data_IF_667665862763
#
_entry.id   IF_667665862763
#
_cell.length_a   1.000
_cell.length_b   1.000
_cell.length_c   1.000
_cell.angle_alpha   90.00
_cell.angle_beta   90.00
_cell.angle_gamma   90.00
#
_symmetry.space_group_name_H-M   'P 1'
#
loop_
_entity.id
_entity.type
_entity.pdbx_description
1 polymer ?
#
# COMPACT_ATOMS: atom_id res chain seq x y z
N UNK A 1 27.94 16.92 -2.88
CA UNK A 1 27.23 15.31 -2.50
C UNK A 1 26.11 15.20 -1.82
N UNK A 2 25.38 14.34 -3.03
CA UNK A 2 23.92 14.79 -3.27
C UNK A 2 23.10 13.43 -2.49
N UNK A 3 22.92 13.80 -1.23
CA UNK A 3 22.43 12.51 -0.18
C UNK A 3 21.14 12.44 -1.06
N UNK A 4 21.65 10.82 -0.79
CA UNK A 4 20.61 10.01 -1.54
C UNK A 4 19.78 9.52 -0.43
N UNK A 5 18.17 9.90 -0.98
CA UNK A 5 17.40 9.85 0.32
C UNK A 5 17.25 8.23 0.40
N UNK A 6 16.87 7.50 1.94
CA UNK A 6 16.82 6.74 2.39
C UNK A 6 15.76 5.51 1.67
N UNK A 7 14.81 5.99 0.89
CA UNK A 7 13.65 5.23 0.26
C UNK A 7 13.56 4.88 -1.37
N UNK A 8 15.07 5.23 -1.73
CA UNK A 8 15.53 4.65 -3.42
C UNK A 8 16.01 3.26 -3.02
N UNK A 9 16.63 3.20 -2.17
CA UNK A 9 17.49 1.77 -1.66
C UNK A 9 16.54 1.30 -1.19
N UNK A 10 15.67 1.44 -0.89
CA UNK A 10 14.26 0.36 -0.38
C UNK A 10 13.60 -0.14 -1.02
N UNK A 11 13.34 0.69 -2.47
CA UNK A 11 12.86 0.11 -3.56
C UNK A 11 12.97 -0.71 -4.52
N UNK A 12 14.72 -0.25 -4.90
CA UNK A 12 15.55 -1.40 -5.86
C UNK A 12 15.55 -2.95 -4.77
N UNK A 13 15.53 -2.77 -3.46
CA UNK A 13 15.80 -4.18 -3.03
C UNK A 13 14.54 -4.67 -2.61
N UNK A 14 13.79 -4.09 -2.70
CA UNK A 14 12.06 -5.06 -3.26
C UNK A 14 12.25 -5.55 -3.96
N UNK A 15 11.99 -4.50 -5.26
CA UNK A 15 11.98 -4.95 -6.87
C UNK A 15 12.83 -6.37 -7.29
N UNK A 16 14.19 -6.31 -6.53
CA UNK A 16 15.13 -7.61 -6.77
C UNK A 16 14.69 -8.58 -6.07
N UNK A 17 14.31 -8.39 -4.99
CA UNK A 17 13.54 -9.70 -4.46
C UNK A 17 12.29 -10.59 -5.12
N UNK A 18 11.34 -9.48 -5.49
CA UNK A 18 10.18 -9.68 -6.19
C UNK A 18 10.33 -10.66 -7.30
N UNK A 19 11.80 -10.08 -8.56
CA UNK A 19 12.41 -11.12 -9.55
C UNK A 19 13.25 -12.55 -9.08
N UNK A 20 13.66 -12.02 -7.98
CA UNK A 20 14.66 -13.22 -7.18
C UNK A 20 13.81 -14.63 -6.63
N UNK A 21 12.83 -14.18 -6.20
CA UNK A 21 11.57 -15.24 -5.69
C UNK A 21 10.31 -15.46 -6.62
N UNK A 22 10.14 -14.75 -7.76
CA UNK A 22 8.67 -14.77 -8.69
C UNK A 22 7.78 -14.56 -7.84
N UNK A 23 7.91 -13.85 -7.13
CA UNK A 23 6.77 -13.37 -5.99
C UNK A 23 6.10 -12.21 -6.62
N UNK A 24 4.70 -12.45 -6.58
CA UNK A 24 3.41 -10.93 -7.41
C UNK A 24 3.48 -10.00 -6.06
N UNK A 25 3.83 -9.14 -7.26
CA UNK A 25 4.08 -7.86 -6.41
C UNK A 25 3.34 -7.36 -5.87
N UNK A 26 2.11 -7.63 -5.83
CA UNK A 26 1.08 -7.14 -4.26
C UNK A 26 1.42 -7.73 -3.12
N UNK A 27 1.94 -8.60 -3.17
CA UNK A 27 2.19 -9.66 -1.60
C UNK A 27 3.32 -8.63 -1.40
N UNK A 28 4.40 -7.81 -2.01
CA UNK A 28 5.69 -7.04 -1.70
C UNK A 28 5.56 -5.43 -1.53
N UNK A 29 4.70 -5.10 -2.04
CA UNK A 29 4.20 -4.01 -1.88
C UNK A 29 3.32 -3.66 -0.83
N UNK A 30 2.88 -4.88 -0.17
CA UNK A 30 1.73 -4.49 0.81
C UNK A 30 0.33 -3.64 0.70
N UNK A 31 -0.15 -3.76 -1.01
CA UNK A 31 -1.38 -2.52 -1.27
C UNK A 31 -2.23 -3.03 -0.55
N UNK A 32 -3.77 -1.88 -0.50
CA UNK A 32 -4.57 -2.00 0.55
C UNK A 32 -5.49 -2.79 -0.63
N UNK A 33 -6.45 -3.97 0.07
CA UNK A 33 -7.15 -5.13 -0.66
C UNK A 33 -8.51 -5.09 -0.07
N UNK A 34 -9.79 -4.72 -1.05
CA UNK A 34 -10.98 -5.20 -0.16
C UNK A 34 -11.25 -6.56 -1.65
N UNK A 35 -12.28 -7.41 -0.52
CA UNK A 35 -13.03 -8.46 -0.88
C UNK A 35 -14.46 -8.45 -0.35
N UNK A 36 -15.73 -8.29 -1.26
CA UNK A 36 -16.17 -8.47 -1.29
C UNK A 36 -16.89 -9.93 -1.26
N UNK A 37 -17.97 -10.65 -0.16
CA UNK A 37 -18.64 -11.86 -0.46
C UNK A 37 -20.51 -11.28 -0.56
N UNK A 38 -20.86 -11.08 -1.72
CA UNK A 38 -21.94 -10.91 -2.23
C UNK A 38 -22.33 -9.48 -1.41
N UNK A 39 -23.51 -9.15 -0.63
CA UNK A 39 -23.81 -8.48 0.65
C UNK A 39 -23.44 -9.12 1.95
N UNK A 40 -23.09 -9.89 2.28
CA UNK A 40 -22.94 -10.81 3.62
C UNK A 40 -21.35 -10.02 4.33
N UNK A 41 -20.34 -9.80 3.45
CA UNK A 41 -19.19 -9.32 3.96
C UNK A 41 -18.31 -8.65 3.22
N UNK A 42 -18.03 -7.23 3.39
CA UNK A 42 -16.76 -6.93 3.10
C UNK A 42 -15.58 -7.25 3.94
N UNK A 43 -14.51 -7.57 3.45
CA UNK A 43 -13.37 -7.65 4.01
C UNK A 43 -11.96 -6.22 3.20
N UNK A 44 -11.39 -5.50 4.90
CA UNK A 44 -10.10 -4.95 4.06
C UNK A 44 -9.55 -4.85 4.89
N UNK A 45 -8.27 -5.54 4.39
CA UNK A 45 -6.66 -5.77 4.11
C UNK A 45 -5.82 -4.66 3.95
N UNK A 46 -4.36 -4.45 4.95
CA UNK A 46 -3.70 -3.17 4.22
C UNK A 46 -3.97 -1.90 4.56
N UNK A 47 -5.20 -1.61 5.26
CA UNK A 47 -5.10 -0.20 5.54
C UNK A 47 -4.54 0.19 6.43
N UNK A 48 -5.15 1.72 6.62
CA UNK A 48 -4.30 2.44 7.58
C UNK A 48 -4.84 2.63 8.99
N UNK A 49 -6.01 2.61 9.07
CA UNK A 49 -6.63 2.67 10.35
C UNK A 49 -8.24 3.69 9.47
N UNK A 50 -9.50 3.96 10.74
CA UNK A 50 -10.33 4.13 10.31
C UNK A 50 -10.58 6.06 10.67
N UNK A 51 -10.70 6.92 9.56
CA UNK A 51 -10.59 8.05 9.68
C UNK A 51 -12.12 9.08 9.89
N UNK A 52 -13.13 7.82 9.46
CA UNK A 52 -14.35 8.90 10.15
C UNK A 52 -15.19 7.48 10.05
N UNK A 53 -16.04 7.04 11.04
CA UNK A 53 -17.17 6.42 11.10
C UNK A 53 -18.32 6.64 11.58
N UNK A 54 -19.89 7.05 10.83
CA UNK A 54 -20.94 7.25 10.72
C UNK A 54 -22.33 5.79 10.44
N UNK A 55 -23.42 5.94 10.73
CA UNK A 55 -23.95 5.41 9.69
C UNK A 55 -24.25 5.35 8.36
N UNK A 56 -24.06 5.94 7.45
CA UNK A 56 -23.51 6.09 6.07
C UNK A 56 -22.39 6.47 5.90
N UNK A 57 -21.04 6.78 6.74
CA UNK A 57 -19.57 6.65 6.00
C UNK A 57 -19.11 6.12 6.90
N UNK A 58 -18.24 5.31 5.82
CA UNK A 58 -16.69 5.02 6.46
C UNK A 58 -15.69 5.11 5.53
N UNK A 59 -14.96 6.33 6.20
CA UNK A 59 -13.49 6.51 5.71
C UNK A 59 -12.25 6.13 6.23
N UNK A 60 -11.29 5.41 5.19
CA UNK A 60 -10.47 4.94 5.62
C UNK A 60 -9.19 5.07 5.21
N UNK A 61 -8.05 5.51 5.66
CA UNK A 61 -6.83 5.38 5.72
C UNK A 61 -6.19 4.36 4.57
N UNK A 62 -5.77 4.53 3.67
CA UNK A 62 -5.52 3.31 2.82
C UNK A 62 -2.92 3.75 3.28
N UNK A 63 -2.64 2.81 3.48
CA UNK A 63 -1.30 2.80 3.37
C UNK A 63 -0.96 2.66 1.84
N UNK A 64 -0.58 3.61 1.16
CA UNK A 64 0.58 3.54 -0.07
C UNK A 64 1.51 2.71 -0.01
N UNK A 65 1.15 1.68 -0.82
CA UNK A 65 2.31 0.91 -1.06
C UNK A 65 3.31 1.33 -1.29
N UNK A 66 4.89 1.13 -1.07
CA UNK A 66 6.16 1.75 -1.05
C UNK A 66 6.77 2.02 -2.27
N UNK A 67 5.79 1.71 -3.87
CA UNK A 67 6.25 2.20 -4.77
C UNK A 67 5.79 3.01 -5.50
N UNK A 68 5.10 4.18 -4.72
CA UNK A 68 4.60 5.21 -5.15
C UNK A 68 4.17 6.27 -4.21
N UNK A 69 6.05 6.97 -4.31
CA UNK A 69 6.17 7.99 -3.85
C UNK A 69 5.58 9.35 -4.54
N UNK A 70 4.11 9.56 -4.58
CA UNK A 70 4.25 10.59 -5.60
C UNK A 70 4.37 12.09 -4.60
N UNK A 71 5.51 12.80 -4.94
CA UNK A 71 5.86 13.92 -4.38
C UNK A 71 4.87 14.66 -5.40
N UNK A 72 3.53 15.15 -4.62
CA UNK A 72 3.59 16.60 -4.55
C UNK A 72 4.17 17.60 -4.79
N UNK A 73 5.42 18.26 -5.27
CA UNK A 73 6.19 19.48 -4.94
C UNK A 73 5.10 20.52 -5.21
N UNK A 74 5.26 21.27 -4.00
CA UNK A 74 4.94 22.87 -3.92
C UNK A 74 6.39 23.34 -3.83
#
# INVERSE_FOLDING_TARGET
MRRKSLGEEGKKWQESIAELFELPKELLLNLPRITLIGDIQMLLENYGGIIQYNGELLRLKVREGGGHSQREKI
#
